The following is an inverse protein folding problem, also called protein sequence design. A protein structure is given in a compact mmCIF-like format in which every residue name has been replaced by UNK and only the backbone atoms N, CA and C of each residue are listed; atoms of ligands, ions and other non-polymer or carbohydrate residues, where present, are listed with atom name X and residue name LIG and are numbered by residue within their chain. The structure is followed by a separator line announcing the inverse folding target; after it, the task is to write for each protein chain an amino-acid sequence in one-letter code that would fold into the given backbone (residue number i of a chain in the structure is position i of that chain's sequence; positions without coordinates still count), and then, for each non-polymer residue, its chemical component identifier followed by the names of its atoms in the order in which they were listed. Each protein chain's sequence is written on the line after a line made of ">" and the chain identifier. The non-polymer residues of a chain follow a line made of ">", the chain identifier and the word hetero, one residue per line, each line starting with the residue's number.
data_IF_396268523236
#
_entry.id   IF_396268523236
#
_cell.length_a   1.000
_cell.length_b   1.000
_cell.length_c   1.000
_cell.angle_alpha   90.00
_cell.angle_beta   90.00
_cell.angle_gamma   90.00
#
_symmetry.space_group_name_H-M   'P 1'
#
loop_
_entity.id
_entity.type
_entity.pdbx_description
1 polymer ?
#
# COMPACT_ATOMS: atom_id res chain seq x y z
N UNK A 1 -60.69 -15.96 24.81
CA UNK A 1 -59.50 -16.46 25.45
C UNK A 1 -58.57 -15.91 24.79
N UNK A 2 -57.56 -15.87 25.64
CA UNK A 2 -56.39 -14.75 25.35
C UNK A 2 -55.31 -15.77 25.45
N UNK A 3 -54.42 -15.68 24.59
CA UNK A 3 -53.15 -16.54 24.92
C UNK A 3 -52.06 -15.75 24.84
N UNK A 4 -51.23 -15.40 26.10
CA UNK A 4 -50.38 -14.54 26.45
C UNK A 4 -48.60 -15.28 25.80
N UNK A 5 -48.23 -14.42 25.28
CA UNK A 5 -46.32 -14.77 24.56
C UNK A 5 -45.58 -14.19 25.90
N UNK A 6 -45.44 -15.73 26.51
CA UNK A 6 -44.16 -15.47 27.47
C UNK A 6 -43.33 -14.41 27.36
N UNK A 7 -42.90 -13.96 28.03
CA UNK A 7 -41.93 -12.70 28.58
C UNK A 7 -40.72 -13.78 28.65
N UNK A 8 -39.39 -13.91 28.38
CA UNK A 8 -38.21 -13.94 28.42
C UNK A 8 -36.91 -13.28 29.23
N UNK A 9 -36.79 -13.35 30.09
CA UNK A 9 -36.11 -12.54 30.80
C UNK A 9 -34.24 -12.65 29.90
N UNK A 10 -33.87 -11.06 30.24
CA UNK A 10 -32.35 -11.21 29.87
C UNK A 10 -31.30 -11.70 31.49
N UNK A 11 -30.61 -12.80 30.95
CA UNK A 11 -29.61 -13.23 31.88
C UNK A 11 -28.38 -12.22 31.96
N UNK A 12 -28.48 -11.70 33.31
CA UNK A 12 -27.13 -10.79 33.17
C UNK A 12 -25.85 -12.21 33.81
N UNK A 13 -25.14 -12.40 33.06
CA UNK A 13 -23.68 -12.86 33.78
C UNK A 13 -22.83 -11.83 34.08
N UNK A 14 -22.46 -11.74 35.57
CA UNK A 14 -21.41 -11.00 36.05
C UNK A 14 -20.84 -11.87 36.98
N UNK A 15 -19.39 -12.24 36.65
CA UNK A 15 -18.46 -12.42 37.63
C UNK A 15 -16.99 -12.72 36.97
N UNK A 16 -16.19 -11.43 36.93
CA UNK A 16 -15.29 -11.38 38.59
C UNK A 16 -14.28 -12.43 38.94
N UNK A 17 -12.99 -12.25 38.82
CA UNK A 17 -12.42 -13.12 39.10
C UNK A 17 -10.68 -12.53 38.77
N UNK A 18 -9.52 -12.22 39.42
CA UNK A 18 -8.54 -11.66 38.64
C UNK A 18 -7.52 -12.38 38.62
N UNK A 19 -6.34 -11.90 38.50
CA UNK A 19 -4.73 -11.71 38.54
C UNK A 19 -3.99 -12.77 37.52
N UNK A 20 -2.75 -11.88 37.23
CA UNK A 20 -1.55 -12.84 36.78
C UNK A 20 -1.44 -13.23 35.38
N UNK A 21 -0.49 -12.47 34.53
CA UNK A 21 -0.30 -12.36 33.62
C UNK A 21 1.16 -13.77 33.89
N UNK A 22 0.93 -14.67 32.84
CA UNK A 22 2.32 -14.35 32.22
C UNK A 22 3.26 -14.34 31.45
N UNK A 23 4.13 -13.65 31.02
CA UNK A 23 5.16 -13.24 29.30
C UNK A 23 5.34 -14.37 28.92
N UNK A 24 4.72 -14.97 27.77
CA UNK A 24 5.78 -16.08 26.61
C UNK A 24 5.61 -15.19 25.48
N UNK A 25 6.56 -14.93 24.70
CA UNK A 25 6.54 -14.76 23.59
C UNK A 25 6.66 -15.73 22.83
N UNK A 26 6.07 -15.67 21.07
CA UNK A 26 6.22 -17.15 20.03
C UNK A 26 7.03 -16.74 19.79
N UNK A 27 7.70 -18.09 19.40
CA UNK A 27 9.36 -18.52 18.42
C UNK A 27 9.16 -18.37 17.25
N UNK A 28 10.52 -17.26 17.04
CA UNK A 28 10.75 -16.88 15.74
C UNK A 28 11.39 -18.05 14.86
N UNK A 29 10.59 -19.08 13.67
CA UNK A 29 11.22 -19.43 12.82
C UNK A 29 11.96 -18.60 11.55
N UNK A 30 13.40 -18.64 11.83
CA UNK A 30 13.77 -18.55 10.56
C UNK A 30 15.16 -19.72 9.98
N UNK A 31 15.30 -20.85 9.33
CA UNK A 31 15.68 -21.30 8.43
C UNK A 31 16.04 -22.37 9.60
N UNK A 32 16.00 -23.65 8.82
CA UNK A 32 16.84 -24.93 9.20
C UNK A 32 17.27 -25.75 7.54
N UNK A 33 17.87 -25.92 7.43
CA UNK A 33 18.45 -26.65 5.67
C UNK A 33 18.48 -28.28 6.27
N UNK A 34 18.05 -28.79 5.09
CA UNK A 34 18.33 -30.26 5.46
C UNK A 34 17.88 -30.72 4.00
N UNK A 35 19.47 -31.35 3.49
CA UNK A 35 19.26 -32.56 2.28
C UNK A 35 18.69 -33.69 2.39
N UNK A 36 18.32 -34.55 1.83
CA UNK A 36 18.51 -35.25 0.52
C UNK A 36 17.61 -35.99 0.47
N UNK A 37 17.29 -36.39 -1.12
CA UNK A 37 17.62 -37.96 -1.84
C UNK A 37 16.36 -38.05 -2.92
N UNK A 38 17.19 -38.06 -4.36
CA UNK A 38 16.90 -39.11 -4.91
C UNK A 38 15.91 -39.84 -5.51
N UNK A 39 15.64 -40.28 -6.86
CA UNK A 39 16.16 -40.18 -8.14
C UNK A 39 16.17 -40.06 -9.91
N UNK A 40 16.17 -40.29 -10.42
CA UNK A 40 16.59 -40.83 -11.35
C UNK A 40 15.96 -40.11 -13.13
N UNK A 41 16.56 -40.09 -14.50
CA UNK A 41 17.41 -40.64 -14.87
C UNK A 41 17.89 -39.97 -16.70
N UNK A 42 19.11 -39.96 -17.06
CA UNK A 42 18.46 -39.81 -18.57
C UNK A 42 19.92 -39.11 -19.08
N UNK A 43 20.94 -39.27 -19.30
CA UNK A 43 21.61 -39.09 -20.58
C UNK A 43 22.22 -37.87 -21.43
N UNK A 44 23.08 -37.18 -21.76
CA UNK A 44 23.55 -36.46 -22.44
C UNK A 44 25.28 -35.92 -22.74
N UNK A 45 26.00 -37.29 -23.59
CA UNK A 45 27.68 -36.66 -23.20
C UNK A 45 27.91 -36.43 -24.46
N UNK A 46 29.48 -34.97 -24.29
CA UNK A 46 30.26 -34.69 -24.95
C UNK A 46 31.10 -33.83 -24.17
N UNK A 47 31.96 -33.79 -23.58
CA UNK A 47 33.63 -34.44 -24.32
C UNK A 47 34.16 -33.09 -25.40
N UNK A 48 35.21 -32.61 -24.72
CA UNK A 48 36.74 -32.58 -23.99
C UNK A 48 37.19 -31.42 -24.57
N UNK A 49 38.60 -30.64 -23.86
CA UNK A 49 40.14 -30.02 -24.35
C UNK A 49 39.76 -28.57 -23.34
N UNK A 50 40.82 -28.00 -22.94
CA UNK A 50 42.11 -28.56 -22.36
C UNK A 50 42.85 -27.29 -21.62
N UNK A 51 43.22 -27.82 -20.19
CA UNK A 51 44.73 -26.75 -19.50
C UNK A 51 45.04 -25.86 -19.44
N UNK A 52 45.47 -25.12 -19.03
CA UNK A 52 46.45 -24.77 -18.42
C UNK A 52 46.46 -23.53 -17.38
N UNK A 53 47.61 -24.09 -16.61
CA UNK A 53 47.94 -23.54 -14.91
C UNK A 53 48.77 -22.12 -14.97
N UNK A 54 48.82 -21.59 -14.13
CA UNK A 54 49.68 -21.61 -12.11
C UNK A 54 49.88 -19.94 -11.92
N UNK A 55 49.32 -20.34 -10.72
CA UNK A 55 50.11 -20.22 -9.24
C UNK A 55 51.55 -19.28 -8.61
N UNK A 56 51.39 -18.75 -7.71
CA UNK A 56 51.06 -18.16 -6.35
C UNK A 56 51.86 -17.00 -6.20
N UNK A 57 51.65 -16.18 -4.81
CA UNK A 57 52.24 -15.85 -3.82
C UNK A 57 51.33 -15.22 -2.25
N UNK A 58 51.94 -15.56 -1.53
CA UNK A 58 51.45 -14.92 -0.09
C UNK A 58 52.80 -14.19 0.42
N UNK A 59 52.80 -13.32 1.47
CA UNK A 59 52.97 -13.66 2.86
C UNK A 59 53.18 -12.37 3.60
N UNK A 60 52.59 -12.50 4.74
CA UNK A 60 52.37 -11.23 6.00
C UNK A 60 53.52 -10.55 6.51
N UNK A 61 53.53 -9.60 7.37
CA UNK A 61 53.48 -9.85 9.09
C UNK A 61 53.30 -8.36 9.59
N UNK A 62 52.52 -8.76 10.18
CA UNK A 62 52.33 -7.77 11.62
C UNK A 62 53.25 -6.89 12.42
N UNK A 63 52.48 -5.67 13.24
CA UNK A 63 52.68 -5.53 14.71
C UNK A 63 51.84 -4.74 15.67
N UNK A 64 51.42 -5.21 16.32
CA UNK A 64 50.44 -4.68 17.49
C UNK A 64 50.91 -3.16 17.95
N UNK A 65 49.93 -2.89 18.92
CA UNK A 65 49.29 -3.01 19.83
C UNK A 65 48.20 -1.05 20.68
N UNK A 66 46.75 -1.78 20.82
CA UNK A 66 46.67 -0.97 22.36
C UNK A 66 45.61 -0.18 21.97
N UNK A 67 44.28 -0.72 22.58
CA UNK A 67 43.28 0.16 23.79
C UNK A 67 42.77 1.47 22.98
N UNK A 68 41.08 0.98 23.70
CA UNK A 68 40.12 1.79 24.03
C UNK A 68 38.85 0.98 22.86
N UNK A 69 38.27 0.89 23.80
CA UNK A 69 36.74 0.89 23.73
C UNK A 69 36.11 2.05 23.19
N UNK A 70 35.46 1.45 21.62
CA UNK A 70 34.27 2.44 21.61
C UNK A 70 32.47 1.69 21.26
N UNK A 71 31.68 1.73 22.05
CA UNK A 71 30.64 1.81 22.04
C UNK A 71 30.23 2.89 21.65
N UNK A 72 30.01 2.98 20.21
CA UNK A 72 29.01 4.43 19.35
C UNK A 72 29.52 3.55 18.06
N UNK A 73 28.28 3.55 17.29
CA UNK A 73 27.64 3.95 16.40
C UNK A 73 28.08 2.01 15.53
N UNK A 74 27.05 1.27 16.07
CA UNK A 74 26.70 0.05 14.96
C UNK A 74 25.78 1.35 14.17
N UNK A 75 25.88 1.54 12.77
CA UNK A 75 25.91 2.69 11.73
C UNK A 75 24.26 1.45 11.73
N UNK A 76 23.22 2.28 12.04
CA UNK A 76 21.92 1.58 12.30
C UNK A 76 21.66 1.37 10.25
N UNK A 77 21.88 0.23 10.20
CA UNK A 77 21.80 -0.26 8.73
C UNK A 77 20.43 0.42 8.08
N UNK A 78 20.44 1.51 7.67
CA UNK A 78 19.35 2.32 6.73
C UNK A 78 18.76 1.00 6.45
N UNK A 79 17.47 0.83 7.07
CA UNK A 79 16.56 -0.30 6.68
C UNK A 79 15.56 0.51 5.53
N UNK A 80 16.34 0.99 4.71
CA UNK A 80 15.61 1.50 3.72
C UNK A 80 14.31 0.51 3.66
N UNK A 81 13.07 0.94 4.49
CA UNK A 81 11.66 -0.06 3.60
C UNK A 81 11.15 0.91 2.93
N UNK A 82 10.17 -0.18 1.76
CA UNK A 82 9.89 0.05 0.71
C UNK A 82 8.99 1.44 1.00
N UNK A 83 8.44 2.03 -0.46
CA UNK A 83 7.56 3.17 -0.48
C UNK A 83 6.33 2.57 -0.41
N UNK A 84 5.57 3.01 -0.28
CA UNK A 84 3.84 2.82 -0.24
C UNK A 84 3.51 4.50 -0.64
N UNK A 85 2.70 3.99 -1.79
CA UNK A 85 1.70 5.71 -2.42
C UNK A 85 0.30 5.67 -1.70
N UNK A 86 -0.05 6.70 -1.46
CA UNK A 86 -1.57 6.81 -1.76
C UNK A 86 -2.46 8.23 -2.14
N UNK A 87 -2.98 7.95 -3.17
CA UNK A 87 -3.61 9.32 -3.94
C UNK A 87 -4.80 9.78 -3.09
N UNK A 88 -3.99 11.05 -2.91
CA UNK A 88 -4.93 12.08 -1.85
C UNK A 88 -6.16 12.55 -2.67
N UNK A 89 -5.86 12.66 -3.95
CA UNK A 89 -7.16 13.28 -4.65
C UNK A 89 -8.16 14.53 -4.37
N UNK A 90 -6.81 15.45 -3.84
CA UNK A 90 -7.90 16.76 -3.38
C UNK A 90 -8.61 16.65 -1.83
N UNK A 91 -7.88 15.69 -1.23
CA UNK A 91 -8.80 15.47 -0.36
C UNK A 91 -9.81 14.79 -0.09
N UNK A 92 -10.13 13.94 -1.40
CA UNK A 92 -11.99 12.98 -0.69
C UNK A 92 -11.76 11.75 -0.34
N UNK A 93 -13.19 11.89 0.10
CA UNK A 93 -13.44 10.66 1.11
C UNK A 93 -13.30 9.33 0.65
N UNK A 94 -13.11 8.87 -0.67
CA UNK A 94 -12.17 7.99 -1.22
C UNK A 94 -10.71 7.81 -1.11
N UNK A 95 -10.04 8.87 -0.83
CA UNK A 95 -8.64 9.22 -0.52
C UNK A 95 -8.05 8.71 0.40
N UNK A 96 -9.65 9.08 2.06
CA UNK A 96 -9.55 8.94 2.81
C UNK A 96 -9.67 7.38 3.51
N UNK A 97 -10.34 7.32 2.93
CA UNK A 97 -10.78 5.78 2.88
C UNK A 97 -10.00 5.08 2.37
N UNK A 98 -8.87 5.15 1.25
CA UNK A 98 -7.75 4.41 0.90
C UNK A 98 -7.22 4.45 1.53
N UNK A 99 -6.06 5.60 2.91
CA UNK A 99 -5.48 5.61 3.50
C UNK A 99 -5.74 4.68 4.67
N UNK A 100 -6.86 4.80 5.20
CA UNK A 100 -6.99 4.41 6.68
C UNK A 100 -6.76 3.07 6.29
N UNK A 101 -7.28 2.59 4.81
CA UNK A 101 -6.75 0.94 4.73
C UNK A 101 -5.60 0.76 4.74
N UNK A 102 -4.94 1.48 3.69
CA UNK A 102 -3.59 1.09 3.84
C UNK A 102 -2.86 1.39 5.16
N UNK A 103 -2.89 1.83 6.25
CA UNK A 103 -2.29 2.24 7.24
C UNK A 103 -2.63 1.14 8.66
N UNK A 104 -4.24 0.48 8.05
CA UNK A 104 -4.37 -0.79 8.98
C UNK A 104 -3.92 -2.29 8.65
N UNK A 105 -3.54 -2.19 6.92
CA UNK A 105 -3.54 -3.39 6.72
C UNK A 105 -2.17 -3.39 5.71
N UNK A 106 -1.54 -2.21 4.85
CA UNK A 106 -0.43 -2.22 4.18
C UNK A 106 0.94 -1.90 5.12
N UNK A 107 1.00 -0.96 5.95
CA UNK A 107 2.07 -0.43 5.84
C UNK A 107 2.01 -0.54 7.37
N UNK A 108 3.91 -0.35 7.31
CA UNK A 108 4.77 -1.05 8.57
C UNK A 108 5.60 -0.15 8.98
N UNK A 109 6.13 -0.03 10.09
CA UNK A 109 6.70 0.87 11.03
C UNK A 109 7.84 1.67 9.77
N UNK A 110 9.14 0.60 9.08
CA UNK A 110 10.22 1.34 8.51
C UNK A 110 9.65 1.45 6.92
N UNK A 111 7.84 1.44 6.60
CA UNK A 111 7.88 1.97 4.97
C UNK A 111 7.73 3.60 5.45
N UNK A 112 8.04 3.91 3.78
CA UNK A 112 7.86 5.28 3.79
C UNK A 112 6.48 5.52 3.16
N UNK A 113 5.56 6.34 3.34
CA UNK A 113 4.20 6.35 3.10
C UNK A 113 4.17 8.13 2.27
N UNK A 114 3.78 8.15 0.92
CA UNK A 114 3.93 9.42 0.00
C UNK A 114 2.44 9.46 -0.06
N UNK A 115 2.39 10.64 0.10
CA UNK A 115 0.57 10.95 -0.10
C UNK A 115 1.02 11.99 -0.90
N UNK A 116 0.20 11.76 -2.32
CA UNK A 116 0.10 12.38 -3.91
C UNK A 116 -1.27 13.06 -4.13
N UNK A 117 -0.74 14.01 -4.14
CA UNK A 117 -1.84 14.95 -5.12
C UNK A 117 -1.42 15.31 -6.62
N UNK A 118 -2.46 15.72 -7.44
CA UNK A 118 -2.80 15.73 -8.72
C UNK A 118 -3.15 16.87 -9.28
N UNK A 119 -2.44 17.90 -9.03
CA UNK A 119 -2.60 19.33 -9.73
C UNK A 119 -2.80 19.63 -10.91
N UNK A 120 -4.65 19.92 -11.19
CA UNK A 120 -5.08 20.03 -12.91
C UNK A 120 -4.21 21.39 -13.35
N UNK A 121 -3.74 21.25 -14.44
CA UNK A 121 -2.58 21.92 -15.40
C UNK A 121 -4.03 22.57 -15.94
N UNK A 122 -4.42 23.86 -15.52
CA UNK A 122 -5.79 24.87 -16.17
C UNK A 122 -5.08 25.03 -18.01
N UNK A 123 -6.40 24.34 -18.38
CA UNK A 123 -6.60 24.77 -20.00
C UNK A 123 -7.51 25.88 -19.79
N UNK A 124 -7.43 27.34 -20.19
CA UNK A 124 -8.67 28.44 -20.42
C UNK A 124 -9.07 28.79 -19.25
N UNK A 125 -8.68 30.16 -19.22
CA UNK A 125 -9.33 31.06 -17.96
C UNK A 125 -8.27 31.51 -17.21
N UNK A 126 -8.25 33.21 -17.79
CA UNK A 126 -7.39 34.34 -16.75
C UNK A 126 -7.74 33.94 -15.20
N UNK A 127 -6.61 33.63 -14.62
CA UNK A 127 -6.29 33.66 -13.50
C UNK A 127 -5.30 33.25 -12.72
N UNK A 128 -4.33 34.00 -12.29
CA UNK A 128 -3.32 34.14 -11.77
C UNK A 128 -3.52 33.50 -10.53
N UNK A 129 -3.44 32.38 -10.45
CA UNK A 129 -3.55 31.09 -8.97
C UNK A 129 -2.85 30.03 -8.95
N UNK A 130 -0.91 30.77 -9.15
CA UNK A 130 -0.11 29.95 -8.34
C UNK A 130 -0.41 29.03 -7.45
N UNK A 131 -0.11 27.89 -7.31
CA UNK A 131 -0.09 27.20 -6.29
C UNK A 131 -1.32 27.24 -5.44
N UNK A 132 -2.78 27.16 -5.80
CA UNK A 132 -3.46 27.20 -4.49
C UNK A 132 -2.83 26.42 -2.78
N UNK A 133 -2.89 27.23 -1.97
CA UNK A 133 -2.48 26.95 -0.38
C UNK A 133 -3.38 26.10 -0.35
N UNK A 134 -4.52 25.57 -0.60
CA UNK A 134 -5.70 24.48 -0.20
C UNK A 134 -4.98 22.72 -0.64
N UNK A 135 -4.57 23.08 -1.89
CA UNK A 135 -3.72 21.63 -2.60
C UNK A 135 -2.93 21.05 -1.31
N UNK A 136 -2.41 21.62 -0.29
CA UNK A 136 -1.23 21.43 0.73
C UNK A 136 -2.55 21.27 2.23
N UNK A 137 -2.96 21.73 2.02
CA UNK A 137 -3.84 21.59 3.57
C UNK A 137 -4.87 20.30 3.74
N UNK A 138 -5.02 19.72 2.70
CA UNK A 138 -5.56 17.88 2.77
C UNK A 138 -4.73 17.25 2.92
N UNK A 139 -3.57 17.24 2.19
CA UNK A 139 -2.09 16.32 2.40
C UNK A 139 -1.89 16.38 4.01
N UNK A 140 -1.31 17.57 4.58
CA UNK A 140 -1.67 17.94 6.24
C UNK A 140 -2.82 16.88 7.04
N UNK A 141 -3.82 17.66 5.96
CA UNK A 141 -5.39 16.61 7.20
C UNK A 141 -5.11 14.93 7.02
N UNK A 142 -4.39 14.59 6.14
CA UNK A 142 -3.93 13.02 5.86
C UNK A 142 -2.95 12.72 6.69
N UNK A 143 -1.89 13.75 6.42
CA UNK A 143 -0.68 13.63 7.77
C UNK A 143 -0.73 13.45 8.98
N UNK A 144 -1.87 14.13 9.58
CA UNK A 144 -2.15 13.89 11.06
C UNK A 144 -2.74 12.52 10.95
N UNK A 145 -3.70 12.25 10.08
CA UNK A 145 -4.27 10.97 10.47
C UNK A 145 -2.92 9.88 10.38
N UNK A 146 -1.98 9.58 9.92
CA UNK A 146 -0.94 9.04 9.84
C UNK A 146 -0.27 9.32 10.80
N UNK A 147 0.34 10.20 11.67
CA UNK A 147 0.91 10.54 12.77
C UNK A 147 -0.17 10.00 14.23
N UNK A 148 -1.29 9.43 13.88
CA UNK A 148 -2.19 9.41 14.80
C UNK A 148 -2.42 7.74 15.14
N UNK A 149 -2.19 7.38 13.65
CA UNK A 149 -2.36 5.69 13.54
C UNK A 149 -1.21 5.23 13.59
N UNK A 150 -0.24 5.52 13.26
CA UNK A 150 1.33 5.19 12.85
C UNK A 150 2.33 6.33 13.14
N UNK A 151 2.88 6.80 14.31
CA UNK A 151 4.06 7.64 14.30
C UNK A 151 4.85 7.03 13.62
N UNK A 152 5.34 6.29 13.96
CA UNK A 152 6.35 5.22 13.47
C UNK A 152 6.99 5.98 11.80
N UNK A 153 5.67 5.87 11.03
CA UNK A 153 6.10 5.67 9.80
C UNK A 153 6.45 7.39 9.20
N UNK A 154 7.16 7.51 8.33
CA UNK A 154 7.78 8.40 7.49
C UNK A 154 6.81 8.63 6.31
N UNK A 155 6.39 10.12 6.74
CA UNK A 155 5.30 10.54 5.69
C UNK A 155 5.68 11.81 4.62
N UNK A 156 6.06 11.76 3.77
CA UNK A 156 5.89 12.80 2.62
C UNK A 156 5.19 12.96 1.46
N UNK A 157 5.15 14.11 1.26
CA UNK A 157 3.96 15.09 0.21
C UNK A 157 5.14 14.98 -1.05
N UNK A 158 4.06 14.21 -2.75
CA UNK A 158 4.66 14.48 -3.10
C UNK A 158 3.28 15.24 -4.19
N UNK A 159 3.38 16.36 -4.94
CA UNK A 159 2.23 16.95 -5.78
C UNK A 159 3.11 17.16 -7.60
N UNK A 160 2.12 16.53 -8.18
CA UNK A 160 2.58 16.52 -9.67
C UNK A 160 1.29 16.82 -10.60
N UNK A 161 1.78 17.34 -11.50
CA UNK A 161 0.92 18.43 -12.38
C UNK A 161 0.59 16.81 -13.30
N UNK A 162 -1.02 17.14 -14.12
CA UNK A 162 -1.61 16.03 -15.03
C UNK A 162 -2.46 16.69 -15.51
N UNK A 163 -2.87 16.57 -16.49
CA UNK A 163 -4.51 17.07 -17.58
C UNK A 163 -4.90 15.92 -17.01
N UNK A 164 -5.16 14.65 -16.90
CA UNK A 164 -5.66 12.99 -16.45
C UNK A 164 -4.71 12.26 -15.64
N UNK A 165 -5.42 12.47 -14.02
CA UNK A 165 -4.72 12.09 -13.12
C UNK A 165 -4.41 9.97 -12.96
N UNK A 166 -5.39 9.46 -14.16
CA UNK A 166 -5.07 8.20 -14.19
C UNK A 166 -3.21 7.71 -14.46
N UNK A 167 -2.81 8.53 -15.60
CA UNK A 167 -1.43 8.68 -16.25
C UNK A 167 -0.76 9.81 -15.14
N UNK A 168 -0.79 10.41 -14.82
CA UNK A 168 -0.23 11.19 -13.73
C UNK A 168 0.22 10.70 -12.66
N UNK A 169 -0.50 9.84 -11.91
CA UNK A 169 -0.47 8.78 -10.43
C UNK A 169 0.55 7.94 -10.91
N UNK A 170 0.65 7.46 -12.25
CA UNK A 170 0.85 6.32 -12.52
C UNK A 170 2.68 6.18 -12.88
N UNK A 171 2.72 7.66 -13.53
CA UNK A 171 3.96 8.18 -13.35
C UNK A 171 4.74 8.47 -12.45
N UNK A 172 4.23 9.16 -11.27
CA UNK A 172 4.68 9.38 -10.75
C UNK A 172 5.04 8.15 -9.41
N UNK A 173 4.10 7.05 -9.42
CA UNK A 173 4.07 6.05 -8.91
C UNK A 173 5.77 5.48 -9.61
N UNK A 174 5.76 5.03 -10.45
CA UNK A 174 7.14 5.49 -11.29
C UNK A 174 8.05 5.27 -11.24
N UNK A 175 8.35 7.00 -11.10
CA UNK A 175 9.70 7.77 -10.72
C UNK A 175 10.15 7.91 -9.43
N UNK A 176 8.89 7.57 -8.87
CA UNK A 176 9.46 7.21 -7.00
C UNK A 176 10.19 5.70 -5.97
N UNK A 177 9.50 5.15 -7.57
CA UNK A 177 10.30 4.01 -7.10
C UNK A 177 8.87 3.38 -6.12
N UNK A 178 7.96 3.40 -6.27
CA UNK A 178 6.81 2.82 -5.08
C UNK A 178 6.61 1.51 -5.08
N UNK A 179 6.67 0.88 -4.44
CA UNK A 179 5.90 -0.76 -4.37
C UNK A 179 4.61 -1.17 -4.24
N UNK A 180 4.14 -0.64 -3.75
CA UNK A 180 2.41 -0.46 -3.80
C UNK A 180 1.76 0.91 -3.47
N UNK A 181 0.95 1.07 -4.71
CA UNK A 181 -0.03 2.04 -4.92
C UNK A 181 -1.35 1.82 -4.67
N UNK A 182 -1.94 2.58 -3.55
CA UNK A 182 -3.62 2.72 -3.20
C UNK A 182 -4.65 4.11 -3.31
N UNK A 183 -5.37 3.52 -4.28
CA UNK A 183 -6.01 4.43 -4.64
C UNK A 183 -7.47 4.23 -4.40
N UNK A 184 -8.14 5.87 -3.69
CA UNK A 184 -9.25 5.73 -3.62
C UNK A 184 -10.27 5.41 -5.00
N UNK A 185 -11.45 4.59 -4.60
CA UNK A 185 -12.00 3.61 -5.72
C UNK A 185 -13.67 4.79 -5.86
N UNK A 186 -13.66 5.49 -6.54
CA UNK A 186 -15.22 6.44 -6.57
C UNK A 186 -16.55 5.51 -6.70
N UNK A 187 -17.26 5.24 -5.60
CA UNK A 187 -18.66 4.98 -5.85
C UNK A 187 -19.34 5.61 -6.53
N UNK A 188 -19.36 4.99 -7.94
CA UNK A 188 -20.70 5.33 -9.11
C UNK A 188 -22.12 5.16 -8.53
N UNK A 189 -22.50 6.13 -8.32
CA UNK A 189 -23.97 5.55 -8.31
C UNK A 189 -24.73 4.95 -9.30
N UNK A 190 -25.93 4.30 -8.95
CA UNK A 190 -26.18 3.20 -9.84
C UNK A 190 -27.21 4.20 -10.96
N UNK A 191 -27.80 5.01 -9.94
CA UNK A 191 -28.26 6.16 -10.64
C UNK A 191 -27.53 6.79 -11.75
N UNK A 192 -26.00 7.17 -11.59
CA UNK A 192 -25.44 7.84 -12.10
C UNK A 192 -25.15 7.28 -13.33
N UNK A 193 -24.80 5.77 -13.23
CA UNK A 193 -24.61 4.91 -14.29
C UNK A 193 -25.78 4.98 -15.38
N UNK A 194 -27.11 4.76 -15.02
CA UNK A 194 -28.39 4.84 -15.58
C UNK A 194 -28.24 6.19 -16.14
N UNK A 195 -28.14 7.34 -15.50
CA UNK A 195 -28.29 8.22 -16.41
C UNK A 195 -27.15 9.04 -17.51
N UNK A 196 -25.99 8.47 -17.11
CA UNK A 196 -25.11 8.46 -18.19
C UNK A 196 -25.41 7.73 -19.24
N UNK A 197 -25.90 6.12 -19.14
CA UNK A 197 -26.40 5.48 -20.29
C UNK A 197 -27.81 5.86 -21.12
N UNK A 198 -28.49 6.88 -20.40
CA UNK A 198 -29.35 7.51 -20.79
C UNK A 198 -29.01 9.26 -21.63
N UNK A 199 -28.28 9.63 -20.84
CA UNK A 199 -27.79 10.66 -21.69
C UNK A 199 -26.87 10.18 -23.05
N UNK A 200 -25.97 8.85 -22.96
CA UNK A 200 -25.71 8.36 -24.19
C UNK A 200 -26.24 8.06 -25.51
N UNK A 201 -27.60 7.64 -25.06
CA UNK A 201 -28.41 7.19 -25.81
C UNK A 201 -28.88 8.99 -27.04
N UNK A 202 -28.28 10.42 -26.79
CA UNK A 202 -28.63 11.35 -27.05
C UNK A 202 -27.17 11.95 -27.60
N UNK A 203 -27.44 11.60 -29.25
CA UNK A 203 -25.98 11.30 -30.43
C UNK A 203 -25.29 13.04 -29.95
N UNK A 204 -24.22 12.63 -29.03
CA UNK A 204 -23.59 13.83 -28.80
C UNK A 204 -22.44 13.83 -27.52
N UNK A 205 -22.88 13.03 -26.72
CA UNK A 205 -22.32 12.96 -25.27
C UNK A 205 -21.36 12.39 -25.44
N UNK A 206 -19.86 12.32 -25.38
CA UNK A 206 -18.43 11.76 -25.65
C UNK A 206 -19.40 10.52 -24.13
N UNK A 207 -18.80 9.27 -24.35
CA UNK A 207 -19.43 8.12 -23.66
C UNK A 207 -18.35 8.63 -23.07
N UNK A 208 -18.15 8.59 -21.71
CA UNK A 208 -16.88 9.13 -21.18
C UNK A 208 -16.23 7.79 -20.16
N UNK A 209 -15.99 6.27 -21.48
CA UNK A 209 -15.18 5.32 -21.17
C UNK A 209 -13.72 5.43 -20.47
N UNK A 210 -13.60 6.93 -20.43
CA UNK A 210 -12.67 6.87 -19.18
C UNK A 210 -12.92 6.16 -17.70
N UNK A 211 -11.95 4.76 -17.62
CA UNK A 211 -12.38 3.82 -16.25
C UNK A 211 -11.83 5.26 -15.04
N UNK A 212 -12.20 5.08 -14.44
CA UNK A 212 -11.60 6.14 -13.25
C UNK A 212 -10.66 6.32 -13.06
N UNK A 213 -9.33 6.86 -12.35
CA UNK A 213 -8.31 7.20 -12.18
C UNK A 213 -7.75 6.21 -11.16
N UNK A 214 -8.39 5.22 -10.38
CA UNK A 214 -8.52 3.98 -9.69
C UNK A 214 -7.95 2.87 -10.89
N UNK A 215 -9.15 3.00 -11.79
CA UNK A 215 -9.27 1.48 -12.62
C UNK A 215 -7.99 1.48 -13.69
N UNK A 216 -7.42 3.03 -13.99
CA UNK A 216 -6.49 3.24 -14.74
C UNK A 216 -5.28 2.81 -13.99
N UNK A 217 -4.95 3.47 -13.14
CA UNK A 217 -3.76 3.10 -11.96
C UNK A 217 -3.51 1.41 -11.86
N UNK A 218 -5.03 0.54 -11.86
CA UNK A 218 -4.77 -1.18 -11.61
C UNK A 218 -4.44 -1.43 -12.78
N UNK A 219 -4.31 -1.13 -13.84
CA UNK A 219 -4.23 -1.70 -15.01
C UNK A 219 -3.32 -1.53 -15.28
N UNK A 220 -2.38 -0.27 -15.24
CA UNK A 220 -1.38 0.30 -16.00
C UNK A 220 0.03 0.42 -15.06
N UNK A 221 -0.26 0.52 -13.52
CA UNK A 221 0.87 1.14 -12.82
C UNK A 221 2.02 0.00 -12.86
N UNK A 222 3.19 -0.22 -12.89
CA UNK A 222 4.30 -0.60 -13.04
C UNK A 222 4.34 -1.92 -11.46
N UNK A 223 3.91 -1.18 -10.19
CA UNK A 223 3.81 -1.60 -9.42
C UNK A 223 2.58 -2.42 -8.92
N UNK A 224 2.28 -2.96 -7.91
CA UNK A 224 1.43 -3.46 -6.81
C UNK A 224 -0.05 -2.57 -6.73
N UNK A 225 -0.80 -2.20 -7.47
CA UNK A 225 -2.00 -1.07 -7.46
C UNK A 225 -3.17 -2.21 -6.69
N UNK A 226 -3.57 -1.12 -6.16
CA UNK A 226 -5.16 -1.62 -5.17
C UNK A 226 -6.21 -0.08 -5.19
N UNK A 227 -7.04 -0.79 -5.99
CA UNK A 227 -8.29 0.47 -5.69
C UNK A 227 -9.28 0.08 -4.40
N UNK A 228 -9.34 0.83 -3.74
CA UNK A 228 -10.11 0.39 -2.50
C UNK A 228 -11.29 1.53 -2.13
N UNK A 229 -12.08 0.77 -2.17
CA UNK A 229 -13.53 1.58 -1.47
C UNK A 229 -14.16 0.72 -0.30
N UNK A 230 -15.13 1.69 0.57
CA UNK A 230 -15.98 1.32 1.45
C UNK A 230 -16.99 0.29 1.08
N UNK A 231 -17.45 -0.60 1.53
CA UNK A 231 -18.44 -1.98 1.32
C UNK A 231 -19.65 -1.02 1.42
N UNK A 232 -19.67 -0.55 2.44
CA UNK A 232 -21.39 0.21 2.93
C UNK A 232 -20.76 1.17 3.65
N UNK A 233 -21.93 2.33 4.42
CA UNK A 233 -21.47 3.28 4.56
C UNK A 233 -22.09 3.49 6.39
N UNK A 234 -22.90 2.07 6.77
CA UNK A 234 -23.07 1.40 8.22
C UNK A 234 -21.75 0.99 8.66
N UNK A 235 -20.90 0.45 7.80
CA UNK A 235 -19.56 -0.40 8.11
C UNK A 235 -19.67 -1.71 7.50
N UNK A 236 -18.36 -2.67 7.91
CA UNK A 236 -18.32 -3.75 6.56
C UNK A 236 -17.41 -3.93 6.16
N UNK A 237 -16.19 -3.15 6.07
CA UNK A 237 -15.18 -3.91 5.73
C UNK A 237 -14.48 -2.73 4.51
N UNK A 238 -13.65 -3.72 3.43
CA UNK A 238 -13.73 -2.55 2.32
C UNK A 238 -13.72 -3.38 1.26
N UNK A 239 -13.92 -2.77 0.10
CA UNK A 239 -13.83 -3.86 -1.50
C UNK A 239 -12.43 -3.51 -1.25
N UNK A 240 -11.35 -4.39 -2.46
CA UNK A 240 -10.41 -4.01 -3.20
C UNK A 240 -10.68 -4.86 -4.42
N UNK A 241 -9.74 -3.66 -5.62
CA UNK A 241 -9.42 -3.82 -6.78
C UNK A 241 -8.00 -4.00 -6.99
N UNK A 242 -7.79 -5.16 -7.20
CA UNK A 242 -6.32 -5.27 -8.09
C UNK A 242 -6.89 -5.81 -9.87
N UNK A 243 -5.22 -5.76 -9.99
CA UNK A 243 -5.06 -6.40 -11.25
C UNK A 243 -6.39 -7.26 -12.18
N UNK A 244 -5.60 -8.50 -11.21
CA UNK A 244 -6.45 -10.26 -11.16
C UNK A 244 -8.01 -10.22 -10.96
N UNK A 245 -7.63 -9.38 -9.73
CA UNK A 245 -9.20 -9.82 -9.20
C UNK A 245 -10.26 -8.30 -8.68
N UNK A 246 -11.28 -8.37 -8.70
CA UNK A 246 -12.33 -6.80 -9.01
C UNK A 246 -13.30 -7.14 -7.78
N UNK A 247 -13.33 -5.80 -6.57
CA UNK A 247 -14.36 -5.83 -5.21
C UNK A 247 -14.11 -6.98 -4.71
N UNK A 248 -13.67 -7.83 -4.76
CA UNK A 248 -13.36 -9.04 -3.42
C UNK A 248 -12.65 -8.36 -2.19
N UNK A 249 -13.33 -9.06 -1.15
CA UNK A 249 -13.81 -8.98 -0.01
C UNK A 249 -12.11 -9.16 1.00
N UNK A 250 -11.62 -8.81 1.83
CA UNK A 250 -10.90 -8.88 2.98
C UNK A 250 -11.34 -9.13 4.14
N UNK A 251 -11.90 -10.22 4.21
CA UNK A 251 -12.24 -10.45 5.96
C UNK A 251 -11.36 -9.60 7.00
N UNK A 252 -11.81 -8.69 7.81
CA UNK A 252 -11.00 -7.61 8.50
C UNK A 252 -11.08 -8.80 9.93
#
# INVERSE_FOLDING_TARGET
>A
MARPLRSFCLHRIRSGGGCAAPTAAPPSICGAKEEQADSGDGDGKSSVKDAKEEEEDEEEAKKKKKGGGNEASAAAAIVVGRKVMVAADGGSEEARTALQWALSHAVRPCDTLVLLDVARGGGGGNGKNRRDPRGCQHLEAMRSICQAKRPEVRVEFCVVEGKDRGPAIVEAARKQGVSLLVVGQKKRSVTWRLLSMWMAGVKGAAAGGGGSAADYCVQHAACMALAVRRKSRRGGGYLITTRRQRDFWLLA
#
